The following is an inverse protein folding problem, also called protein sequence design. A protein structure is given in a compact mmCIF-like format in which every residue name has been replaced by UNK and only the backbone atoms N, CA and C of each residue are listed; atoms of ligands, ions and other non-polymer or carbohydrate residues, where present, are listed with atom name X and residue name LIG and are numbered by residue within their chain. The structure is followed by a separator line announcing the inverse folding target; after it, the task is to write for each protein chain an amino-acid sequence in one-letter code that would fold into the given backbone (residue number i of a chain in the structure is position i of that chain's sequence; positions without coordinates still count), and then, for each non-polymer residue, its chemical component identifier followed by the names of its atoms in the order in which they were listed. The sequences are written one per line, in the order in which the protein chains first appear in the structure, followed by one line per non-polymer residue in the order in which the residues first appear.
data_IF_925019872281
#
_entry.id   IF_925019872281
#
_cell.length_a   1.000
_cell.length_b   1.000
_cell.length_c   1.000
_cell.angle_alpha   90.00
_cell.angle_beta   90.00
_cell.angle_gamma   90.00
#
_symmetry.space_group_name_H-M   'P 1'
#
loop_
_entity.id
_entity.type
_entity.pdbx_description
1 polymer ?
#
# COMPACT_ATOMS: atom_id res chain seq x y z
N UNK A 1 -6.86 58.44 55.07
CA UNK A 1 -6.28 56.78 54.02
C UNK A 1 -7.75 56.65 53.82
N UNK A 2 -7.58 56.83 52.88
CA UNK A 2 -9.19 56.68 52.09
C UNK A 2 -9.81 55.16 51.29
N UNK A 3 -11.07 55.14 51.30
CA UNK A 3 -11.65 53.84 51.35
C UNK A 3 -11.80 53.31 49.16
N UNK A 4 -11.06 54.54 48.91
CA UNK A 4 -10.80 53.76 47.11
C UNK A 4 -9.46 53.33 46.98
N UNK A 5 -9.02 52.72 47.61
CA UNK A 5 -7.77 52.04 47.49
C UNK A 5 -7.93 50.98 47.54
N UNK A 6 -9.12 50.04 47.85
CA UNK A 6 -9.55 48.42 47.98
C UNK A 6 -10.43 47.99 46.83
N UNK A 7 -10.62 48.80 45.81
CA UNK A 7 -11.43 48.10 45.07
C UNK A 7 -10.61 47.65 43.35
N UNK A 8 -9.46 47.62 43.50
CA UNK A 8 -8.50 47.14 41.95
C UNK A 8 -7.66 45.88 42.37
N UNK A 9 -8.08 45.06 42.99
CA UNK A 9 -7.47 43.62 43.59
C UNK A 9 -7.50 42.60 42.43
N UNK A 10 -6.97 42.44 41.25
CA UNK A 10 -7.00 41.61 39.98
C UNK A 10 -7.47 40.41 39.71
N UNK A 11 -8.93 40.74 38.67
CA UNK A 11 -8.95 40.07 37.78
C UNK A 11 -8.34 39.57 36.47
N UNK A 12 -7.17 39.05 37.10
CA UNK A 12 -5.94 38.18 35.99
C UNK A 12 -6.84 36.98 35.08
N UNK A 13 -7.54 37.48 34.25
CA UNK A 13 -7.96 36.86 32.92
C UNK A 13 -6.90 36.57 32.78
N UNK A 14 -6.35 34.97 33.17
CA UNK A 14 -5.30 33.81 33.04
C UNK A 14 -6.01 33.99 30.70
N UNK A 15 -4.76 34.27 30.57
CA UNK A 15 -4.76 34.21 28.85
C UNK A 15 -4.17 32.96 28.39
N UNK A 16 -5.37 31.89 28.60
CA UNK A 16 -5.14 30.38 28.13
C UNK A 16 -3.42 30.54 27.18
N UNK A 17 -2.25 30.21 27.63
CA UNK A 17 -0.89 30.10 26.61
C UNK A 17 -1.80 29.33 25.31
N UNK A 18 -1.13 29.68 23.76
CA UNK A 18 -1.51 28.14 23.04
C UNK A 18 -1.01 27.34 23.14
N UNK A 19 -0.11 27.15 24.23
CA UNK A 19 0.43 25.43 24.47
C UNK A 19 -0.13 25.48 25.94
N UNK A 20 -1.12 25.91 26.18
CA UNK A 20 -1.92 25.24 26.99
C UNK A 20 -2.89 24.59 26.77
N UNK A 21 -3.99 25.65 25.78
CA UNK A 21 -4.30 25.23 24.95
C UNK A 21 -4.41 23.59 24.06
N UNK A 22 -3.44 23.89 23.52
CA UNK A 22 -2.87 22.71 22.64
C UNK A 22 -2.90 21.45 23.67
N UNK A 23 -1.89 21.35 24.85
CA UNK A 23 -1.93 20.46 25.75
C UNK A 23 -3.62 19.84 26.20
N UNK A 24 -4.48 20.88 26.52
CA UNK A 24 -5.84 20.24 27.32
C UNK A 24 -6.66 19.59 25.60
N UNK A 25 -6.30 20.32 24.55
CA UNK A 25 -6.77 19.58 23.65
C UNK A 25 -5.93 18.14 23.18
N UNK A 26 -4.72 18.17 23.55
CA UNK A 26 -4.29 16.65 23.46
C UNK A 26 -4.52 15.62 24.85
N UNK A 27 -4.44 15.98 25.64
CA UNK A 27 -5.10 15.13 26.49
C UNK A 27 -6.68 14.66 26.52
N UNK A 28 -7.39 16.07 26.02
CA UNK A 28 -8.66 15.47 25.53
C UNK A 28 -9.22 14.63 24.89
N UNK A 29 -8.37 14.68 23.60
CA UNK A 29 -8.63 13.58 22.28
C UNK A 29 -7.42 12.02 22.50
N UNK A 30 -6.50 12.39 23.50
CA UNK A 30 -5.96 11.07 23.82
C UNK A 30 -6.94 10.42 24.89
N UNK A 31 -7.41 11.20 25.69
CA UNK A 31 -8.42 10.56 26.97
C UNK A 31 -9.70 9.80 26.24
N UNK A 32 -10.37 11.02 25.40
CA UNK A 32 -11.13 10.02 24.46
C UNK A 32 -10.81 8.73 23.60
N UNK A 33 -9.54 8.85 22.73
CA UNK A 33 -9.02 7.30 22.27
C UNK A 33 -8.64 6.21 22.91
N UNK A 34 -8.11 6.95 24.30
CA UNK A 34 -8.44 5.76 25.63
C UNK A 34 -9.18 5.03 25.69
N UNK A 35 -10.09 5.66 26.07
CA UNK A 35 -11.74 5.32 26.64
C UNK A 35 -12.10 4.50 25.60
N UNK A 36 -12.34 4.79 24.43
CA UNK A 36 -12.87 4.48 22.99
C UNK A 36 -12.36 3.46 22.74
N UNK A 37 -11.25 2.60 22.72
CA UNK A 37 -9.97 1.94 22.74
C UNK A 37 -10.21 1.14 23.97
N UNK A 38 -10.69 1.85 25.42
CA UNK A 38 -11.00 0.21 26.19
C UNK A 38 -12.29 -0.25 26.23
N UNK A 39 -13.22 0.70 25.85
CA UNK A 39 -14.60 0.51 26.17
C UNK A 39 -14.66 -0.69 25.29
N UNK A 40 -13.82 -0.45 23.43
CA UNK A 40 -14.05 -1.66 22.77
C UNK A 40 -13.67 -2.83 23.24
N UNK A 41 -12.24 -2.68 24.12
CA UNK A 41 -11.78 -3.93 25.20
C UNK A 41 -12.60 -4.79 25.92
N UNK A 42 -13.60 -3.76 26.52
CA UNK A 42 -14.40 -4.16 27.55
C UNK A 42 -15.43 -4.83 27.30
N UNK A 43 -15.75 -4.37 25.80
CA UNK A 43 -17.46 -4.41 25.80
C UNK A 43 -16.91 -6.20 24.67
N UNK A 44 -15.66 -6.25 24.08
CA UNK A 44 -15.29 -7.58 23.19
C UNK A 44 -14.73 -8.48 24.57
N UNK A 45 -14.66 -8.78 25.67
CA UNK A 45 -14.42 -9.21 26.94
C UNK A 45 -15.89 -9.47 27.41
N UNK A 46 -16.71 -9.14 27.50
CA UNK A 46 -18.42 -9.64 27.88
C UNK A 46 -18.95 -9.95 26.72
N UNK A 47 -18.45 -10.01 25.60
CA UNK A 47 -18.94 -11.31 24.19
C UNK A 47 -17.82 -12.30 24.33
N UNK A 48 -16.62 -12.46 24.91
CA UNK A 48 -16.01 -13.37 24.93
C UNK A 48 -16.61 -14.71 25.67
N UNK A 49 -17.73 -14.44 26.12
CA UNK A 49 -18.49 -15.16 27.07
C UNK A 49 -19.80 -15.89 26.20
N UNK A 50 -20.14 -15.74 25.14
CA UNK A 50 -21.40 -15.73 24.84
C UNK A 50 -21.10 -16.82 23.45
N UNK A 51 -20.05 -16.43 23.12
CA UNK A 51 -19.79 -17.10 21.06
C UNK A 51 -18.74 -18.23 21.03
N UNK A 52 -19.15 -19.46 21.18
CA UNK A 52 -18.61 -20.27 20.26
C UNK A 52 -19.51 -20.22 18.91
N UNK A 53 -19.28 -19.25 18.05
CA UNK A 53 -19.67 -19.27 16.93
C UNK A 53 -18.37 -18.71 16.09
N UNK A 54 -18.52 -19.20 14.65
CA UNK A 54 -17.49 -18.76 13.86
C UNK A 54 -16.79 -17.27 14.20
N UNK A 55 -15.53 -17.83 14.57
CA UNK A 55 -14.86 -16.50 14.98
C UNK A 55 -14.29 -15.74 13.78
N UNK A 56 -15.43 -14.42 13.35
CA UNK A 56 -15.12 -13.48 12.43
C UNK A 56 -13.98 -12.87 12.97
N UNK A 57 -12.86 -12.43 11.82
CA UNK A 57 -11.98 -11.47 12.38
C UNK A 57 -12.29 -10.09 12.22
N UNK A 58 -12.58 -9.50 13.41
CA UNK A 58 -13.12 -8.02 13.14
C UNK A 58 -12.16 -7.20 12.24
N UNK A 59 -13.23 -6.79 11.29
CA UNK A 59 -13.22 -5.53 10.30
C UNK A 59 -12.67 -6.28 8.81
N UNK A 60 -12.56 -7.81 8.90
CA UNK A 60 -12.78 -8.45 7.30
C UNK A 60 -14.34 -9.09 6.78
N UNK A 61 -15.16 -8.69 8.18
CA UNK A 61 -16.16 -9.08 7.53
C UNK A 61 -16.99 -8.55 5.89
N UNK A 62 -17.85 -9.65 5.45
CA UNK A 62 -17.81 -8.80 4.16
C UNK A 62 -18.89 -7.44 4.29
N UNK A 63 -18.53 -6.45 3.02
CA UNK A 63 -18.94 -5.64 3.50
C UNK A 63 -19.88 -5.20 1.86
N UNK A 64 -21.08 -4.91 1.75
CA UNK A 64 -21.94 -4.70 0.32
C UNK A 64 -20.87 -3.30 -0.17
N UNK A 65 -20.70 -3.91 -1.50
CA UNK A 65 -20.38 -2.73 -2.33
C UNK A 65 -21.25 -1.59 -2.57
N UNK A 66 -20.51 -0.39 -3.07
CA UNK A 66 -22.07 0.74 -3.70
C UNK A 66 -22.33 1.00 -5.09
N UNK A 67 -21.73 -0.44 -5.67
CA UNK A 67 -22.27 -0.30 -6.91
C UNK A 67 -22.19 -1.97 -7.14
N UNK A 68 -22.88 -2.67 -7.88
CA UNK A 68 -23.15 -3.76 -8.39
C UNK A 68 -22.05 -4.34 -8.80
N UNK A 69 -21.47 -5.48 -8.01
CA UNK A 69 -19.82 -5.47 -8.41
C UNK A 69 -19.71 -7.01 -9.71
N UNK A 70 -18.67 -6.58 -10.60
CA UNK A 70 -18.39 -7.30 -12.06
C UNK A 70 -17.41 -8.15 -11.89
N UNK A 71 -16.53 -8.15 -10.80
CA UNK A 71 -15.77 -8.70 -10.25
C UNK A 71 -15.09 -9.21 -9.12
N UNK A 72 -15.50 -10.58 -9.01
CA UNK A 72 -15.01 -11.66 -7.45
C UNK A 72 -14.00 -11.18 -6.97
N UNK A 73 -13.08 -10.99 -7.81
CA UNK A 73 -11.19 -11.31 -6.73
C UNK A 73 -10.81 -9.61 -8.05
N UNK A 74 -9.47 -9.51 -7.22
CA UNK A 74 -8.24 -8.82 -7.90
C UNK A 74 -7.11 -9.64 -7.99
N UNK A 75 -6.53 -9.65 -9.05
CA UNK A 75 -5.15 -10.23 -9.25
C UNK A 75 -4.42 -9.08 -9.82
N UNK A 76 -3.13 -8.67 -8.77
CA UNK A 76 -2.20 -7.23 -9.37
C UNK A 76 -0.80 -8.05 -9.50
N UNK A 77 -0.69 -8.24 -10.79
CA UNK A 77 0.45 -8.33 -11.14
C UNK A 77 1.90 -7.36 -11.79
N UNK A 78 2.41 -7.27 -10.53
CA UNK A 78 3.44 -6.11 -10.68
C UNK A 78 4.86 -6.15 -11.12
N UNK A 79 5.36 -6.01 -11.92
CA UNK A 79 6.53 -6.13 -12.64
C UNK A 79 7.81 -4.91 -11.44
N UNK A 80 8.31 -5.46 -10.68
CA UNK A 80 8.99 -4.18 -9.98
C UNK A 80 9.76 -3.41 -10.87
N UNK A 81 10.49 -2.48 -10.96
CA UNK A 81 11.60 -1.73 -11.19
C UNK A 81 11.43 -1.32 -13.15
N UNK A 82 10.22 -1.78 -13.52
CA UNK A 82 9.52 -1.06 -14.73
C UNK A 82 10.09 -1.54 -16.11
N UNK A 83 9.61 -2.28 -16.59
CA UNK A 83 9.84 -2.67 -17.66
C UNK A 83 9.90 -1.19 -18.60
N UNK A 84 10.69 -1.63 -19.82
CA UNK A 84 10.84 -0.78 -20.84
C UNK A 84 9.03 -0.99 -21.50
N UNK A 85 8.36 0.43 -21.43
CA UNK A 85 6.99 0.16 -21.67
C UNK A 85 7.68 0.16 -23.53
N UNK A 86 8.08 0.98 -23.64
CA UNK A 86 8.61 1.07 -24.99
C UNK A 86 8.97 -0.22 -25.84
N UNK A 87 8.92 -1.45 -25.21
CA UNK A 87 9.56 -2.27 -25.83
C UNK A 87 8.27 -3.55 -25.91
N UNK A 88 7.58 -2.92 -25.17
CA UNK A 88 5.82 -3.77 -24.72
C UNK A 88 4.68 -3.30 -25.56
N UNK A 89 4.17 -2.20 -25.18
CA UNK A 89 2.73 -2.26 -25.48
C UNK A 89 3.13 -0.51 -26.52
N UNK A 90 4.40 0.51 -26.18
CA UNK A 90 4.24 1.66 -26.99
C UNK A 90 5.32 2.03 -27.90
N UNK A 91 5.64 1.63 -28.67
CA UNK A 91 6.79 1.70 -29.55
C UNK A 91 6.42 3.40 -30.31
N UNK A 92 7.87 3.51 -30.10
CA UNK A 92 8.62 5.26 -30.45
C UNK A 92 9.11 5.28 -32.14
N UNK A 93 8.37 5.52 -32.98
CA UNK A 93 8.95 5.26 -34.10
C UNK A 93 10.05 6.90 -34.10
N UNK A 94 10.14 7.84 -33.46
CA UNK A 94 10.99 8.78 -33.45
C UNK A 94 12.37 8.40 -33.22
N UNK A 95 12.02 7.04 -32.02
CA UNK A 95 14.04 6.53 -31.89
C UNK A 95 14.34 5.48 -32.32
N UNK A 96 13.37 5.00 -33.49
CA UNK A 96 14.17 4.55 -35.02
C UNK A 96 14.64 5.50 -35.99
N UNK A 97 13.91 6.25 -35.99
CA UNK A 97 14.65 7.76 -37.31
C UNK A 97 15.55 7.92 -36.76
N UNK A 98 15.88 8.41 -34.64
CA UNK A 98 17.11 9.23 -34.50
C UNK A 98 18.15 8.03 -33.91
N UNK A 99 17.52 7.09 -34.57
CA UNK A 99 18.58 6.14 -33.73
C UNK A 99 19.83 6.05 -33.92
N UNK A 100 21.38 6.47 -32.50
CA UNK A 100 22.81 6.91 -32.79
C UNK A 100 22.43 8.01 -32.39
N UNK A 101 21.49 9.13 -32.33
CA UNK A 101 21.77 10.32 -32.20
C UNK A 101 21.45 10.66 -30.94
N UNK A 102 22.62 11.85 -30.14
CA UNK A 102 22.16 12.44 -28.47
C UNK A 102 20.50 12.52 -28.49
N UNK A 103 20.13 12.39 -27.55
CA UNK A 103 18.63 13.00 -27.11
C UNK A 103 18.76 14.21 -26.69
N UNK A 104 17.46 14.70 -27.34
CA UNK A 104 16.96 16.36 -27.45
C UNK A 104 17.42 16.82 -25.49
N UNK A 105 17.74 17.89 -25.67
CA UNK A 105 17.65 18.30 -23.78
C UNK A 105 16.76 18.48 -23.40
N UNK A 106 15.49 18.30 -24.16
CA UNK A 106 13.77 18.40 -23.66
C UNK A 106 13.47 16.87 -22.87
N UNK A 107 14.76 15.66 -23.67
CA UNK A 107 13.91 14.64 -23.33
C UNK A 107 14.51 14.09 -21.96
N UNK A 108 15.61 14.92 -22.06
CA UNK A 108 16.76 14.57 -20.28
C UNK A 108 15.80 15.07 -19.13
N UNK A 109 16.07 14.45 -18.64
CA UNK A 109 15.29 14.85 -16.62
C UNK A 109 16.32 15.59 -16.15
N UNK A 110 16.34 16.76 -15.13
CA UNK A 110 17.11 17.33 -14.30
C UNK A 110 18.58 16.47 -13.73
N UNK A 111 18.97 15.44 -13.59
CA UNK A 111 19.74 14.85 -13.47
C UNK A 111 20.34 14.23 -14.40
N UNK A 112 20.22 13.76 -15.67
CA UNK A 112 20.70 13.34 -16.98
C UNK A 112 21.05 14.82 -17.44
N UNK A 113 20.50 15.76 -17.05
CA UNK A 113 21.39 17.35 -17.84
C UNK A 113 21.98 17.45 -16.59
N UNK A 114 22.49 17.50 -15.64
CA UNK A 114 23.24 18.05 -14.52
C UNK A 114 24.54 16.61 -14.88
N UNK A 115 24.59 15.47 -15.25
CA UNK A 115 25.78 14.47 -15.37
C UNK A 115 26.05 14.38 -16.25
N UNK A 116 25.50 14.95 -17.31
CA UNK A 116 26.14 15.29 -19.13
C UNK A 116 26.10 13.75 -19.71
N UNK A 117 25.40 12.61 -18.59
CA UNK A 117 25.41 11.31 -19.30
C UNK A 117 24.10 10.93 -19.99
N UNK A 118 24.08 11.41 -21.22
CA UNK A 118 23.06 10.84 -22.29
C UNK A 118 23.85 9.86 -23.16
N UNK A 119 23.84 8.48 -23.22
CA UNK A 119 24.12 8.13 -24.34
C UNK A 119 23.63 8.30 -25.78
N UNK A 120 23.53 7.44 -26.60
CA UNK A 120 22.44 7.93 -27.91
C UNK A 120 21.09 7.28 -27.70
N UNK A 121 20.08 7.95 -28.63
CA UNK A 121 18.90 7.10 -28.62
C UNK A 121 19.06 5.65 -29.00
N UNK A 122 18.32 4.67 -28.49
CA UNK A 122 18.44 3.76 -28.87
C UNK A 122 16.73 2.96 -29.50
N UNK A 123 16.55 2.55 -30.94
CA UNK A 123 15.13 2.08 -30.94
C UNK A 123 15.20 0.92 -29.88
N UNK A 124 13.58 0.31 -30.20
CA UNK A 124 13.47 -0.93 -30.03
C UNK A 124 13.95 -2.45 -30.43
N UNK A 125 14.22 -3.38 -29.96
CA UNK A 125 14.76 -3.88 -31.05
C UNK A 125 13.96 -5.17 -30.88
N UNK A 126 12.64 -5.23 -30.84
CA UNK A 126 11.62 -6.18 -30.88
C UNK A 126 10.43 -5.44 -31.70
N UNK A 127 10.05 -7.07 -32.59
CA UNK A 127 8.75 -6.17 -33.28
C UNK A 127 7.45 -6.16 -33.04
N UNK A 128 7.15 -5.49 -33.37
CA UNK A 128 5.52 -4.90 -33.01
C UNK A 128 4.71 -5.74 -34.25
N UNK A 129 3.04 -5.44 -33.70
CA UNK A 129 2.19 -5.96 -34.37
C UNK A 129 0.97 -5.50 -33.60
N UNK A 130 -0.25 -5.31 -34.71
CA UNK A 130 -1.60 -4.64 -34.39
C UNK A 130 -2.10 -5.96 -34.18
N UNK A 131 -2.89 -6.05 -33.15
CA UNK A 131 -3.81 -7.00 -32.49
C UNK A 131 -5.36 -6.38 -32.23
N UNK A 132 -6.05 -7.26 -31.81
CA UNK A 132 -7.51 -7.26 -31.39
C UNK A 132 -8.09 -5.88 -32.22
N UNK A 133 -9.60 -5.83 -32.46
CA UNK A 133 -10.09 -5.02 -33.28
C UNK A 133 -9.69 -3.84 -32.58
N UNK A 134 -9.42 -3.54 -31.66
CA UNK A 134 -8.42 -1.89 -31.90
C UNK A 134 -7.69 -1.46 -32.14
N UNK A 135 -6.97 -2.41 -32.59
CA UNK A 135 -5.67 -1.95 -33.50
C UNK A 135 -4.39 -2.05 -32.35
N UNK A 136 -4.32 -2.37 -31.38
CA UNK A 136 -3.79 -2.12 -30.39
C UNK A 136 -1.98 -2.62 -30.75
N UNK A 137 -1.07 -1.68 -30.94
CA UNK A 137 0.45 -2.49 -30.71
C UNK A 137 0.52 -3.01 -29.21
N UNK A 138 1.07 -4.31 -29.67
CA UNK A 138 1.70 -5.08 -28.90
C UNK A 138 3.25 -5.89 -29.06
N UNK A 139 4.14 -5.86 -28.56
CA UNK A 139 5.19 -6.54 -28.99
C UNK A 139 5.29 -8.29 -28.88
N UNK A 140 6.12 -8.63 -29.59
CA UNK A 140 6.41 -10.43 -29.39
C UNK A 140 6.91 -10.42 -28.51
N UNK A 141 7.45 -9.97 -27.89
CA UNK A 141 7.31 -10.38 -26.45
C UNK A 141 6.54 -10.76 -25.18
N UNK A 142 5.37 -10.46 -26.06
CA UNK A 142 3.76 -10.84 -24.77
C UNK A 142 2.93 -11.13 -25.95
N UNK A 143 3.40 -12.25 -26.43
CA UNK A 143 2.12 -13.34 -27.49
C UNK A 143 1.32 -13.92 -27.06
N UNK A 144 0.89 -14.48 -25.26
CA UNK A 144 -0.06 -14.77 -24.47
C UNK A 144 -0.75 -13.60 -24.50
N UNK A 145 -0.58 -12.56 -24.15
CA UNK A 145 -1.40 -11.39 -23.39
C UNK A 145 -2.15 -10.25 -24.98
N UNK A 146 -1.39 -10.69 -25.94
CA UNK A 146 -1.74 -10.28 -27.36
C UNK A 146 -3.17 -10.97 -27.85
N UNK A 147 -2.96 -12.27 -27.53
CA UNK A 147 -4.51 -12.85 -27.41
C UNK A 147 -5.94 -12.77 -26.75
N UNK A 148 -5.62 -11.26 -25.60
CA UNK A 148 -6.57 -11.19 -24.84
C UNK A 148 -6.97 -9.40 -24.82
N UNK A 149 -5.92 -9.11 -25.85
CA UNK A 149 -5.97 -7.28 -25.89
C UNK A 149 -7.32 -6.17 -26.17
N UNK A 150 -8.38 -7.59 -26.81
CA UNK A 150 -9.71 -6.95 -26.57
C UNK A 150 -10.09 -6.76 -25.38
N UNK A 151 -9.73 -7.76 -24.22
CA UNK A 151 -10.15 -7.45 -22.80
C UNK A 151 -9.58 -6.70 -21.98
N UNK A 152 -8.43 -6.01 -22.34
CA UNK A 152 -7.61 -5.16 -22.05
C UNK A 152 -7.66 -3.72 -21.92
N UNK A 153 -7.84 -2.90 -21.07
CA UNK A 153 -7.23 -1.29 -21.22
C UNK A 153 -6.28 -1.22 -20.96
N UNK A 154 -4.94 -0.40 -21.90
CA UNK A 154 -3.91 -0.19 -22.31
C UNK A 154 -3.72 1.42 -21.89
N UNK A 155 -3.10 1.65 -20.72
CA UNK A 155 -3.37 3.26 -20.32
C UNK A 155 -1.55 3.19 -20.57
N UNK A 156 -1.20 3.71 -21.83
CA UNK A 156 0.14 4.82 -22.39
C UNK A 156 0.38 5.98 -21.81
N UNK A 157 -0.76 6.53 -21.08
CA UNK A 157 0.01 7.64 -20.20
C UNK A 157 0.33 8.00 -18.96
N UNK A 158 0.48 6.47 -18.14
CA UNK A 158 0.99 6.88 -17.02
C UNK A 158 2.13 7.09 -16.85
N UNK A 159 2.27 8.21 -15.84
CA UNK A 159 3.82 8.35 -15.23
C UNK A 159 3.54 8.87 -14.34
N UNK A 160 5.47 9.21 -13.32
CA UNK A 160 5.59 9.34 -12.15
C UNK A 160 6.33 10.70 -11.94
N UNK A 161 6.12 11.25 -11.15
CA UNK A 161 6.71 12.90 -10.90
C UNK A 161 8.40 12.37 -10.45
N UNK A 162 8.54 11.11 -9.67
CA UNK A 162 9.77 10.88 -9.57
C UNK A 162 10.94 9.90 -10.23
N UNK A 163 11.93 10.12 -10.65
CA UNK A 163 13.27 9.58 -11.52
C UNK A 163 13.64 7.98 -10.90
N UNK A 164 13.57 8.28 -9.17
CA UNK A 164 13.85 7.04 -8.52
C UNK A 164 12.85 5.91 -8.41
N UNK A 165 13.17 4.95 -8.39
CA UNK A 165 12.71 3.56 -8.25
C UNK A 165 11.42 3.82 -7.26
N UNK A 166 11.96 3.73 -5.79
CA UNK A 166 11.53 3.47 -5.21
C UNK A 166 9.97 4.86 -4.22
N UNK A 167 10.17 5.94 -4.96
CA UNK A 167 9.06 6.84 -4.57
C UNK A 167 8.38 6.29 -5.67
N UNK A 168 8.62 5.98 -6.66
CA UNK A 168 7.91 5.87 -7.75
C UNK A 168 6.92 4.44 -7.90
N UNK A 169 7.80 3.33 -7.11
CA UNK A 169 7.05 2.59 -6.75
C UNK A 169 6.14 2.70 -5.54
N UNK A 170 5.88 3.21 -4.73
CA UNK A 170 5.38 4.44 -3.69
C UNK A 170 4.34 5.26 -4.35
N UNK A 171 4.34 5.78 -5.19
CA UNK A 171 3.48 6.61 -5.82
C UNK A 171 2.37 5.75 -6.78
N UNK A 172 3.06 4.44 -7.33
CA UNK A 172 1.99 3.52 -7.85
C UNK A 172 1.14 2.64 -7.44
N UNK A 173 1.54 2.03 -5.79
CA UNK A 173 1.05 1.31 -5.09
C UNK A 173 0.10 2.30 -3.87
N UNK A 174 0.11 3.55 -3.53
CA UNK A 174 -0.17 3.97 -2.29
C UNK A 174 -0.53 5.39 -2.54
N UNK A 175 -0.76 5.96 -3.77
CA UNK A 175 -0.82 7.49 -4.29
C UNK A 175 -0.17 8.24 -3.90
N UNK A 176 1.29 8.35 -3.90
CA UNK A 176 2.15 8.65 -2.64
C UNK A 176 3.83 8.70 -3.03
N UNK A 177 4.47 9.56 -2.81
CA UNK A 177 5.91 9.31 -2.84
C UNK A 177 6.84 8.88 -1.69
N UNK A 178 6.11 8.59 -0.46
CA UNK A 178 6.73 8.74 0.59
C UNK A 178 6.00 6.98 1.04
N UNK A 179 6.66 6.39 1.88
CA UNK A 179 5.72 5.01 2.85
C UNK A 179 4.85 5.25 3.76
N UNK A 180 3.99 4.51 4.02
CA UNK A 180 2.92 4.58 4.97
C UNK A 180 1.76 4.81 4.99
N UNK A 181 1.15 4.69 3.89
CA UNK A 181 0.15 4.71 3.39
C UNK A 181 -0.72 3.39 2.95
N UNK A 182 -1.55 3.11 3.21
CA UNK A 182 -1.99 1.65 2.76
C UNK A 182 -1.99 1.29 1.53
N UNK A 183 -1.64 0.21 0.92
CA UNK A 183 -1.45 -0.29 -0.85
C UNK A 183 -2.91 -0.39 -1.25
N UNK A 184 -3.12 -0.91 -2.89
CA UNK A 184 -4.25 -0.99 -3.03
C UNK A 184 -5.00 -2.16 -2.33
N UNK A 185 -4.24 -3.45 -1.98
CA UNK A 185 -4.98 -4.33 -1.58
C UNK A 185 -5.41 -4.41 -0.19
N UNK A 186 -4.73 -3.41 0.74
CA UNK A 186 -5.23 -3.34 1.95
C UNK A 186 -6.32 -2.02 1.85
N UNK A 187 -6.48 -1.24 0.71
CA UNK A 187 -8.03 -0.40 0.36
C UNK A 187 -9.38 -1.81 0.36
N UNK A 188 -8.85 -2.47 -0.61
CA UNK A 188 -9.69 -3.43 -0.91
C UNK A 188 -10.05 -4.51 0.23
N UNK A 189 -9.30 -4.92 0.56
CA UNK A 189 -9.33 -5.96 2.14
C UNK A 189 -10.08 -4.77 3.15
N UNK A 190 -10.23 -3.66 3.11
CA UNK A 190 -10.67 -2.80 4.30
C UNK A 190 -11.88 -2.28 3.75
N UNK A 191 -12.02 -2.02 1.87
CA UNK A 191 -13.85 -1.65 2.03
C UNK A 191 -14.18 -2.21 1.42
N UNK A 192 -13.95 -3.72 1.45
CA UNK A 192 -14.71 -4.88 1.02
C UNK A 192 -14.90 -6.38 2.04
N UNK A 193 -14.01 -6.03 2.50
CA UNK A 193 -13.46 -7.08 3.67
C UNK A 193 -13.48 -8.48 2.40
N UNK A 194 -13.70 -9.52 3.34
CA UNK A 194 -13.77 -10.91 2.79
C UNK A 194 -14.48 -11.58 3.10
N UNK A 195 -15.41 -12.47 2.09
CA UNK A 195 -16.23 -13.35 1.90
C UNK A 195 -15.69 -14.79 3.14
N UNK A 196 -14.22 -14.98 2.83
CA UNK A 196 -13.71 -16.56 3.71
C UNK A 196 -13.11 -15.66 5.16
N UNK A 197 -13.80 -16.11 6.15
CA UNK A 197 -13.25 -15.65 7.48
C UNK A 197 -11.63 -16.32 7.68
N UNK A 198 -11.84 -17.56 7.09
CA UNK A 198 -10.36 -18.81 7.83
C UNK A 198 -9.46 -18.28 6.62
N UNK A 199 -8.95 -17.86 5.57
CA UNK A 199 -8.22 -17.28 4.83
C UNK A 199 -7.86 -15.54 4.92
N UNK A 200 -6.44 -15.25 4.41
CA UNK A 200 -6.12 -14.04 4.14
C UNK A 200 -7.02 -13.52 3.36
N UNK A 201 -7.50 -12.15 3.34
CA UNK A 201 -7.61 -11.27 2.27
C UNK A 201 -7.51 -10.90 1.35
N UNK A 202 -6.02 -10.72 1.74
CA UNK A 202 -5.06 -10.16 0.89
C UNK A 202 -3.65 -10.94 0.69
N UNK A 203 -3.16 -11.86 0.16
CA UNK A 203 -2.51 -12.48 -0.46
C UNK A 203 -1.07 -12.10 -1.27
N UNK A 204 -0.28 -12.12 -1.16
CA UNK A 204 1.54 -11.78 -1.61
C UNK A 204 1.86 -12.98 -2.00
N UNK A 205 2.24 -13.22 -3.01
CA UNK A 205 2.72 -14.24 -3.84
C UNK A 205 4.30 -13.54 -4.37
N UNK A 206 5.60 -14.03 -3.46
CA UNK A 206 6.78 -13.81 -4.08
C UNK A 206 7.22 -14.05 -4.80
N UNK A 207 7.97 -13.24 -5.58
CA UNK A 207 8.72 -13.91 -7.04
C UNK A 207 10.11 -14.96 -6.43
N UNK A 208 10.83 -16.33 -7.35
CA UNK A 208 11.56 -16.58 -6.65
C UNK A 208 12.90 -16.00 -6.31
N UNK A 209 13.30 -15.03 -7.21
CA UNK A 209 14.26 -13.98 -7.34
C UNK A 209 14.37 -13.48 -5.56
N UNK A 210 13.50 -13.25 -5.24
CA UNK A 210 13.07 -12.95 -3.98
C UNK A 210 12.60 -11.20 -3.37
N UNK A 211 12.29 -10.59 -2.81
CA UNK A 211 11.91 -9.34 -1.98
C UNK A 211 12.30 -8.68 -3.43
N UNK A 212 10.85 -7.43 -3.80
CA UNK A 212 10.60 -6.81 -4.70
C UNK A 212 12.13 -5.12 -4.33
N UNK A 213 12.42 -4.25 -4.41
CA UNK A 213 12.44 -3.03 -4.03
C UNK A 213 11.34 -2.44 -3.15
N UNK A 214 11.70 -2.35 -2.28
CA UNK A 214 10.92 -1.49 -0.90
C UNK A 214 10.59 -2.51 -0.14
N UNK A 215 10.50 -3.74 -0.71
CA UNK A 215 9.97 -4.93 0.21
C UNK A 215 8.68 -5.30 0.36
N UNK A 216 8.23 -5.16 2.03
CA UNK A 216 7.14 -5.47 2.59
C UNK A 216 6.20 -4.38 2.33
N UNK A 217 6.88 -3.06 2.78
CA UNK A 217 5.92 -1.64 2.02
C UNK A 217 4.99 -1.54 1.01
N UNK A 218 5.79 -2.74 0.18
CA UNK A 218 4.73 -2.67 -1.61
C UNK A 218 3.05 -3.38 -1.31
N UNK A 219 2.74 -3.66 -0.08
CA UNK A 219 1.80 -4.49 0.59
C UNK A 219 1.38 -4.43 1.97
N UNK A 220 1.72 -2.91 2.62
CA UNK A 220 1.55 -2.49 3.63
C UNK A 220 0.20 -2.29 3.88
N UNK A 221 0.03 -2.37 4.92
CA UNK A 221 -1.54 -1.60 5.48
C UNK A 221 -1.48 -0.12 5.73
N UNK A 222 -0.42 0.56 5.72
CA UNK A 222 -0.10 1.76 6.16
C UNK A 222 -0.75 2.07 7.53
N UNK A 223 -1.79 2.87 7.70
CA UNK A 223 -2.57 3.77 9.16
C UNK A 223 -3.44 2.87 9.36
N UNK A 224 -4.07 1.91 8.47
CA UNK A 224 -4.77 0.95 8.75
C UNK A 224 -4.76 -0.30 9.36
N UNK A 225 -5.53 -0.94 10.15
CA UNK A 225 -5.21 -2.13 11.03
C UNK A 225 -4.31 -2.91 10.38
N UNK A 226 -3.35 -3.40 11.04
CA UNK A 226 -2.33 -4.54 10.20
C UNK A 226 -3.47 -6.17 9.94
N UNK A 227 -4.41 -5.95 9.89
CA UNK A 227 -5.17 -7.08 9.49
C UNK A 227 -5.33 -6.69 8.08
N UNK A 228 -5.40 -5.66 7.87
CA UNK A 228 -5.68 -5.53 6.10
C UNK A 228 -4.13 -5.63 5.57
N UNK A 229 -3.32 -5.91 6.38
CA UNK A 229 -1.58 -6.55 5.50
C UNK A 229 -1.53 -7.65 4.64
N UNK A 230 -1.34 -7.29 3.64
CA UNK A 230 -1.08 -8.54 2.19
C UNK A 230 -0.28 -9.49 3.59
N UNK A 231 -0.93 -10.81 3.45
CA UNK A 231 0.20 -11.88 4.05
C UNK A 231 0.99 -12.38 2.59
N UNK A 232 2.38 -12.79 3.27
CA UNK A 232 3.09 -13.04 2.18
C UNK A 232 3.20 -14.65 2.26
N UNK A 233 3.48 -14.98 1.08
CA UNK A 233 3.46 -16.45 0.77
C UNK A 233 5.28 -16.43 0.55
N UNK A 234 5.92 -17.49 0.57
CA UNK A 234 7.32 -17.42 0.24
C UNK A 234 7.28 -18.28 -0.47
N UNK A 235 8.13 -17.83 -1.97
CA UNK A 235 8.42 -19.11 -3.10
C UNK A 235 9.14 -20.06 -2.44
N UNK A 236 10.21 -19.81 -1.66
CA UNK A 236 10.87 -20.95 -0.64
C UNK A 236 11.01 -21.13 0.66
N UNK A 237 11.75 -22.44 0.82
CA UNK A 237 11.32 -22.64 2.45
C UNK A 237 9.75 -23.25 3.04
N UNK A 238 9.56 -22.95 3.97
CA UNK A 238 7.99 -23.00 4.81
C UNK A 238 7.37 -21.27 3.67
N UNK A 239 6.03 -21.90 3.25
CA UNK A 239 5.67 -20.48 2.73
C UNK A 239 5.38 -19.51 3.42
N UNK A 240 4.53 -19.91 4.74
CA UNK A 240 4.40 -19.05 5.70
C UNK A 240 5.47 -19.13 7.18
N UNK A 241 5.75 -18.23 7.32
CA UNK A 241 6.90 -18.18 8.65
C UNK A 241 6.21 -18.34 10.00
N UNK A 242 6.88 -19.01 10.69
CA UNK A 242 6.35 -18.67 12.24
C UNK A 242 5.02 -19.75 12.15
N UNK A 243 4.49 -20.33 11.36
CA UNK A 243 3.25 -21.42 11.60
C UNK A 243 3.42 -22.39 12.93
N UNK A 244 4.85 -22.42 12.85
CA UNK A 244 5.49 -23.35 13.81
C UNK A 244 6.21 -22.82 14.79
N UNK A 245 5.69 -23.21 15.97
CA UNK A 245 6.46 -22.45 17.14
C UNK A 245 7.98 -23.09 17.28
N UNK A 246 8.71 -21.99 17.73
CA UNK A 246 10.35 -22.78 17.58
C UNK A 246 10.54 -23.69 18.39
N UNK A 247 11.34 -24.82 18.09
CA UNK A 247 10.83 -26.09 19.15
C UNK A 247 12.35 -25.50 20.12
N UNK A 248 13.20 -24.69 20.65
CA UNK A 248 13.59 -23.59 21.63
C UNK A 248 12.64 -22.95 22.46
N UNK A 249 11.46 -23.16 22.36
CA UNK A 249 10.96 -22.44 23.62
C UNK A 249 10.16 -23.55 24.21
N UNK A 250 10.39 -23.19 25.65
CA UNK A 250 9.79 -24.28 26.68
C UNK A 250 8.47 -24.79 26.81
N UNK A 251 7.42 -25.71 26.65
CA UNK A 251 6.25 -25.59 27.10
C UNK A 251 6.03 -24.89 27.66
N UNK A 252 6.11 -24.45 28.61
CA UNK A 252 5.33 -23.41 29.58
C UNK A 252 5.42 -22.08 29.54
N UNK A 253 6.47 -21.47 28.58
CA UNK A 253 6.80 -20.22 27.49
C UNK A 253 5.82 -19.95 26.48
N UNK A 254 5.45 -21.49 25.89
CA UNK A 254 4.10 -21.36 24.88
C UNK A 254 2.70 -21.11 25.45
N UNK A 255 2.45 -21.66 26.54
CA UNK A 255 1.15 -21.90 27.10
C UNK A 255 0.81 -20.49 27.49
N UNK A 256 1.88 -19.72 28.25
CA UNK A 256 1.95 -18.53 28.47
C UNK A 256 1.41 -17.43 27.33
N UNK A 257 2.62 -17.52 26.33
CA UNK A 257 2.30 -16.71 25.39
C UNK A 257 1.00 -16.77 24.60
N UNK A 258 0.67 -18.15 24.27
CA UNK A 258 -1.01 -18.68 23.66
C UNK A 258 -2.48 -18.06 24.78
N UNK A 259 -1.91 -18.02 26.18
CA UNK A 259 -3.19 -17.57 27.29
C UNK A 259 -3.24 -15.73 27.17
N UNK A 260 -1.66 -15.24 27.11
CA UNK A 260 -1.76 -13.79 26.63
C UNK A 260 -2.02 -13.37 25.38
N UNK A 261 -2.37 -14.67 24.21
CA UNK A 261 -2.74 -13.55 22.80
C UNK A 261 -4.30 -14.29 22.65
N UNK A 262 -5.15 -14.81 24.31
CA UNK A 262 -6.49 -15.01 23.74
C UNK A 262 -6.67 -16.54 23.54
N UNK A 263 -5.83 -17.59 22.97
CA UNK A 263 -5.82 -18.78 22.51
C UNK A 263 -5.83 -19.93 22.94
#
# INVERSE_FOLDING_TARGET
MSIEDAMWSNSRTSRLSRRDLFSRLGDGAYGAALSYLLAGDLASSASLLAASAEQTVPGLDSKSPHFEPKAKAVIQLFMSGGPSQMDLFDPKPLLEKHAGEPPPPSALDSQQRLNRVAGSLMPTQFKFAKYGKAGIDVSELLPHLATRVDDMAVVRAMYTTHSNHEPAIFLMHTGRLLPGRPTLGAWVAYGLGSENQNLPAYVVLEDPTGLPRCGIQNWQSGWLSPVYQGTRLRSQGSPLPNLKPREEFPGPVLQVAKSLLGR
#
